data_IF_639799612361
#
_entry.id   IF_639799612361
#
_cell.length_a   1.000
_cell.length_b   1.000
_cell.length_c   1.000
_cell.angle_alpha   90.00
_cell.angle_beta   90.00
_cell.angle_gamma   90.00
#
_symmetry.space_group_name_H-M   'P 1'
#
loop_
_entity.id
_entity.type
_entity.pdbx_description
1 polymer ?
#
# COMPACT_ATOMS: atom_id res chain seq x y z
N UNK A 1 6.93 7.08 -13.61
CA UNK A 1 6.94 7.02 -12.51
C UNK A 1 6.79 5.67 -12.01
N UNK A 2 7.94 5.27 -11.12
CA UNK A 2 8.36 3.75 -10.49
C UNK A 2 7.07 3.15 -9.91
N UNK A 3 5.98 2.35 -10.00
CA UNK A 3 5.03 1.81 -9.20
C UNK A 3 5.46 1.19 -7.96
N UNK A 4 6.39 0.47 -8.26
CA UNK A 4 6.87 -0.36 -7.40
C UNK A 4 7.79 0.31 -5.91
N UNK A 5 8.56 0.84 -6.06
CA UNK A 5 8.67 2.29 -5.69
C UNK A 5 7.63 2.79 -4.71
N UNK A 6 6.48 3.07 -5.27
CA UNK A 6 5.85 4.05 -5.10
C UNK A 6 4.82 2.91 -3.98
N UNK A 7 4.65 1.74 -4.00
CA UNK A 7 3.99 0.98 -3.51
C UNK A 7 4.78 0.75 -1.46
N UNK A 8 6.19 0.47 -2.25
CA UNK A 8 7.35 0.62 -1.13
C UNK A 8 7.38 1.56 0.12
N UNK A 9 6.73 2.96 -0.93
CA UNK A 9 7.08 4.27 0.01
C UNK A 9 5.54 3.77 0.67
N UNK A 10 4.48 4.12 0.09
CA UNK A 10 3.09 4.06 0.91
C UNK A 10 3.68 3.00 2.21
N UNK A 11 3.91 1.65 2.26
CA UNK A 11 4.21 0.66 3.05
C UNK A 11 4.98 0.93 4.44
N UNK A 12 5.81 1.90 3.76
CA UNK A 12 6.98 2.57 4.77
C UNK A 12 6.42 3.48 5.66
N UNK A 13 5.37 4.58 4.88
CA UNK A 13 4.72 5.86 5.67
C UNK A 13 4.11 5.18 6.62
N UNK A 14 3.15 4.24 6.42
CA UNK A 14 2.10 3.01 7.25
C UNK A 14 2.94 2.72 8.40
N UNK A 15 4.36 2.81 7.97
CA UNK A 15 5.26 2.10 9.15
C UNK A 15 4.81 0.68 9.79
N UNK A 16 5.05 -0.18 8.63
CA UNK A 16 4.22 -1.67 8.60
C UNK A 16 5.03 -2.45 7.66
N UNK A 17 4.94 -4.01 8.05
CA UNK A 17 5.93 -5.06 7.14
C UNK A 17 4.95 -5.34 6.19
N UNK A 18 5.28 -6.29 5.16
CA UNK A 18 4.83 -6.76 4.33
C UNK A 18 3.35 -7.52 4.96
N UNK A 19 3.56 -8.39 5.93
CA UNK A 19 2.31 -8.95 6.24
C UNK A 19 1.63 -7.83 7.10
N UNK A 20 1.85 -7.41 7.82
CA UNK A 20 0.55 -5.93 8.38
C UNK A 20 -0.07 -5.28 7.18
N UNK A 21 0.94 -4.90 6.22
CA UNK A 21 0.16 -3.93 5.43
C UNK A 21 -0.87 -4.88 4.71
N UNK A 22 -0.29 -6.26 4.10
CA UNK A 22 -1.29 -6.89 3.68
C UNK A 22 -3.11 -7.44 4.44
N UNK A 23 -2.61 -7.21 5.55
CA UNK A 23 -3.86 -7.46 6.49
C UNK A 23 -4.50 -6.23 6.05
N UNK A 24 -3.85 -4.94 6.46
CA UNK A 24 -4.36 -3.31 6.49
C UNK A 24 -5.45 -3.08 4.97
N UNK A 25 -4.54 -3.72 3.89
CA UNK A 25 -4.95 -3.39 2.22
C UNK A 25 -5.97 -4.77 2.12
N UNK A 26 -5.68 -5.77 2.30
CA UNK A 26 -6.82 -6.60 1.80
C UNK A 26 -5.54 -7.46 0.45
N UNK A 27 -4.65 -7.09 0.58
CA UNK A 27 -3.57 -7.35 -0.52
C UNK A 27 -2.64 -8.79 -0.21
N UNK A 28 -2.65 -9.71 -1.01
CA UNK A 28 -1.96 -10.94 -0.01
C UNK A 28 -0.37 -10.28 -0.52
N UNK A 29 0.31 -11.30 0.59
CA UNK A 29 1.73 -10.81 0.72
C UNK A 29 2.61 -10.91 -0.45
N UNK A 30 2.56 -12.14 -1.03
CA UNK A 30 3.36 -12.64 -2.40
C UNK A 30 2.92 -11.36 -3.11
N UNK A 31 1.55 -10.91 -3.39
CA UNK A 31 1.16 -10.07 -4.28
C UNK A 31 1.76 -8.72 -4.14
N UNK A 32 2.24 -8.05 -2.77
CA UNK A 32 2.77 -7.19 -2.34
C UNK A 32 4.37 -7.36 -2.54
N UNK A 33 4.61 -8.03 -2.65
CA UNK A 33 6.62 -8.76 -2.49
C UNK A 33 6.65 -9.04 -4.34
N UNK A 34 5.92 -9.05 -5.07
CA UNK A 34 6.03 -9.34 -6.20
C UNK A 34 5.98 -8.07 -7.35
N UNK A 35 4.81 -6.91 -6.80
CA UNK A 35 5.04 -5.36 -6.56
C UNK A 35 6.19 -4.68 -6.66
N UNK A 36 6.37 -4.66 -5.00
CA UNK A 36 7.80 -4.21 -4.66
C UNK A 36 9.14 -4.88 -5.62
N UNK A 37 8.74 -5.64 -5.72
CA UNK A 37 10.51 -6.47 -6.57
C UNK A 37 10.24 -6.37 -7.70
N UNK A 38 9.02 -5.40 -8.41
CA UNK A 38 9.17 -5.19 -10.02
C UNK A 38 9.24 -6.41 -11.00
N UNK A 39 8.74 -7.52 -9.96
CA UNK A 39 8.00 -9.11 -10.62
C UNK A 39 6.83 -8.83 -11.63
N UNK A 40 5.90 -8.08 -11.06
CA UNK A 40 4.82 -7.70 -11.72
C UNK A 40 4.46 -6.30 -11.07
N UNK A 41 3.19 -5.55 -12.41
CA UNK A 41 3.39 -4.62 -12.36
C UNK A 41 1.54 -4.19 -12.08
N UNK A 42 1.16 -3.57 -10.27
CA UNK A 42 0.03 -3.26 -10.47
C UNK A 42 -0.83 -2.45 -11.42
N UNK A 43 -2.06 -2.33 -11.37
CA UNK A 43 -2.99 -1.10 -12.28
C UNK A 43 -2.26 -0.03 -11.94
N UNK A 44 -2.22 0.94 -12.41
CA UNK A 44 -1.49 2.58 -12.34
C UNK A 44 -2.85 3.25 -10.65
N UNK A 45 -3.91 2.85 -10.60
CA UNK A 45 -4.75 3.12 -9.88
C UNK A 45 -4.48 2.22 -8.43
N UNK A 46 -3.54 1.59 -8.35
CA UNK A 46 -3.76 1.05 -7.26
C UNK A 46 -2.85 1.82 -6.09
N UNK A 47 -1.60 2.33 -6.06
CA UNK A 47 -1.27 3.15 -5.62
C UNK A 47 -2.10 4.64 -4.98
N UNK A 48 -2.84 4.75 -5.78
CA UNK A 48 -3.93 6.13 -5.47
C UNK A 48 -5.01 5.50 -4.72
N UNK A 49 -5.44 3.82 -4.67
CA UNK A 49 -6.81 3.72 -3.68
C UNK A 49 -5.77 3.60 -2.59
N UNK A 50 -4.57 3.00 -2.62
CA UNK A 50 -4.17 2.49 -1.40
C UNK A 50 -3.55 4.01 -0.26
N UNK A 51 -3.33 5.04 -1.43
CA UNK A 51 -3.30 6.33 -0.46
C UNK A 51 -4.61 7.35 -0.35
N UNK A 52 -5.64 6.95 -0.93
CA UNK A 52 -6.66 7.19 -0.53
C UNK A 52 -7.40 6.19 1.00
N UNK A 53 -7.27 5.24 1.13
CA UNK A 53 -7.73 4.12 1.97
C UNK A 53 -7.23 4.63 3.66
N UNK A 54 -5.70 5.18 3.31
CA UNK A 54 -4.60 5.62 4.27
C UNK A 54 -5.55 7.12 5.06
N UNK A 55 -5.27 7.83 3.94
CA UNK A 55 -6.21 9.47 4.17
C UNK A 55 -7.06 9.34 4.77
N UNK A 56 -8.70 8.30 4.20
CA UNK A 56 -9.66 8.13 4.97
C UNK A 56 -9.53 7.62 6.48
N UNK A 57 -8.74 6.47 6.71
CA UNK A 57 -8.38 6.18 8.22
C UNK A 57 -7.79 7.32 8.85
N UNK A 58 -7.17 8.14 8.32
CA UNK A 58 -6.45 9.08 9.39
C UNK A 58 -7.74 9.94 9.85
N UNK A 59 -8.53 10.57 8.78
CA UNK A 59 -9.22 11.24 9.23
C UNK A 59 -10.34 10.67 10.07
N UNK A 60 -10.58 9.35 9.87
CA UNK A 60 -11.45 8.94 10.80
C UNK A 60 -11.30 8.50 12.10
N UNK A 61 -9.71 8.66 12.18
CA UNK A 61 -9.27 8.11 13.46
C UNK A 61 -9.32 9.75 14.39
N UNK A 62 -8.69 10.89 13.43
CA UNK A 62 -8.72 12.08 14.38
C UNK A 62 -10.01 12.26 14.50
N UNK A 63 -11.27 12.20 13.93
CA UNK A 63 -12.24 12.57 14.32
C UNK A 63 -13.22 11.51 15.40
N UNK A 64 -12.81 10.38 15.63
CA UNK A 64 -12.94 9.74 16.71
C UNK A 64 -12.09 9.78 17.90
#
# INVERSE_FOLDING_TARGET
MDIAKRITELREKAGENRKEFSIHTGIPVRTLEDWEAGRRTPPEYIPRLIEYQMKYEKLVKEKG
#
